data_IF_369017403062
#
_entry.id   IF_369017403062
#
_cell.length_a   1.000
_cell.length_b   1.000
_cell.length_c   1.000
_cell.angle_alpha   90.00
_cell.angle_beta   90.00
_cell.angle_gamma   90.00
#
_symmetry.space_group_name_H-M   'P 1'
#
loop_
_entity.id
_entity.type
_entity.pdbx_description
1 polymer ?
#
# COMPACT_ATOMS: atom_id res chain seq x y z
N UNK A 1 23.47 27.26 1.21
CA UNK A 1 22.56 26.32 0.57
C UNK A 1 21.06 27.03 1.21
N UNK A 2 20.58 27.38 -0.14
CA UNK A 2 18.62 28.20 0.19
C UNK A 2 17.60 27.35 -0.36
N UNK A 3 17.47 26.12 -0.92
CA UNK A 3 17.03 25.26 -1.46
C UNK A 3 17.79 23.94 -1.36
N UNK A 4 17.01 22.73 -1.01
CA UNK A 4 17.37 21.26 -1.05
C UNK A 4 16.24 20.35 -1.75
N UNK A 5 16.56 20.06 -2.54
CA UNK A 5 15.35 18.85 -3.28
C UNK A 5 16.09 17.58 -3.18
N UNK A 6 15.21 16.63 -2.65
CA UNK A 6 15.49 15.17 -2.79
C UNK A 6 14.55 14.13 -2.42
N UNK A 7 14.58 12.61 -2.29
CA UNK A 7 14.13 11.85 -1.18
C UNK A 7 13.87 12.26 0.38
N UNK A 8 13.41 11.18 1.02
CA UNK A 8 13.53 10.98 2.51
C UNK A 8 14.32 11.69 3.35
N UNK A 9 16.19 11.26 2.58
CA UNK A 9 17.07 11.77 2.96
C UNK A 9 17.25 13.23 2.83
N UNK A 10 16.77 14.16 2.10
CA UNK A 10 16.42 15.59 2.10
C UNK A 10 15.94 16.10 3.39
N UNK A 11 14.92 15.24 4.21
CA UNK A 11 14.52 16.10 5.45
C UNK A 11 15.44 16.37 6.71
N UNK A 12 16.83 15.42 6.85
CA UNK A 12 17.94 16.01 7.47
C UNK A 12 18.76 16.92 6.90
N UNK A 13 18.40 16.98 5.73
CA UNK A 13 19.39 18.35 5.04
C UNK A 13 19.19 19.94 5.78
N UNK A 14 21.18 19.92 6.67
CA UNK A 14 20.86 21.39 7.42
C UNK A 14 20.72 22.79 6.28
N UNK A 15 19.99 23.35 6.46
CA UNK A 15 20.00 24.59 5.93
C UNK A 15 19.47 25.65 7.34
N UNK A 16 20.33 26.54 6.48
CA UNK A 16 19.77 28.17 7.25
C UNK A 16 18.90 28.97 6.99
N UNK A 17 17.77 29.72 8.08
CA UNK A 17 16.43 30.34 7.49
C UNK A 17 15.31 29.60 6.75
N UNK A 18 15.51 28.17 7.79
CA UNK A 18 13.91 27.55 6.72
C UNK A 18 12.84 28.68 6.99
N UNK A 19 12.47 28.96 5.73
CA UNK A 19 11.09 29.37 5.82
C UNK A 19 10.21 28.24 5.22
N UNK A 20 10.37 27.73 4.62
CA UNK A 20 9.20 26.53 4.06
C UNK A 20 9.74 25.22 3.67
N UNK A 21 9.02 24.19 4.52
CA UNK A 21 9.03 22.56 4.27
C UNK A 21 7.59 21.98 3.12
N UNK A 22 8.40 21.01 2.06
CA UNK A 22 7.17 20.87 1.61
C UNK A 22 7.47 19.26 1.44
N UNK A 23 6.48 18.69 1.06
CA UNK A 23 6.45 17.19 0.73
C UNK A 23 5.72 17.02 -0.50
N UNK A 24 5.70 15.66 -1.12
CA UNK A 24 4.42 15.39 -1.66
C UNK A 24 4.52 13.79 -1.66
N UNK A 25 2.91 13.43 -1.81
CA UNK A 25 2.65 12.04 -1.56
C UNK A 25 2.74 11.43 -0.48
N UNK A 26 2.27 12.02 0.73
CA UNK A 26 2.38 12.01 1.97
C UNK A 26 2.48 10.59 2.64
N UNK A 27 1.70 9.72 1.84
CA UNK A 27 1.49 7.89 2.05
C UNK A 27 2.41 7.15 1.15
N UNK A 28 3.60 7.78 0.87
CA UNK A 28 4.22 6.99 -0.04
C UNK A 28 5.46 6.50 0.92
N UNK A 29 5.60 4.86 0.83
CA UNK A 29 5.90 4.13 1.44
C UNK A 29 7.73 4.50 1.50
N UNK A 30 8.03 4.88 0.24
CA UNK A 30 9.73 5.53 -0.04
C UNK A 30 9.99 6.61 0.80
N UNK A 31 8.93 7.04 1.63
CA UNK A 31 9.13 8.19 2.36
C UNK A 31 9.43 7.77 4.00
N UNK A 32 8.94 6.34 4.26
CA UNK A 32 9.83 5.71 5.48
C UNK A 32 10.97 5.28 5.64
N UNK A 33 11.74 5.80 6.79
CA UNK A 33 12.78 4.81 6.62
C UNK A 33 13.24 3.41 7.23
N UNK A 34 13.82 2.13 6.63
CA UNK A 34 13.74 1.12 6.92
C UNK A 34 14.94 0.92 7.80
N UNK A 35 15.34 1.82 8.42
CA UNK A 35 16.42 1.63 9.36
C UNK A 35 16.11 2.51 10.43
N UNK A 36 16.57 1.91 11.89
CA UNK A 36 16.30 2.23 13.03
C UNK A 36 17.06 3.31 13.26
N UNK A 37 16.51 4.74 13.72
CA UNK A 37 15.08 4.35 15.17
C UNK A 37 14.06 4.59 14.08
N UNK A 38 13.99 4.71 12.22
CA UNK A 38 12.52 4.62 12.25
C UNK A 38 11.65 5.79 11.76
N UNK A 39 12.87 7.18 11.33
CA UNK A 39 12.19 8.01 11.55
C UNK A 39 11.09 8.53 10.29
N UNK A 40 9.86 8.42 10.75
CA UNK A 40 8.68 9.09 9.89
C UNK A 40 9.16 10.53 9.07
N UNK A 41 9.44 10.90 7.77
CA UNK A 41 9.89 12.29 6.70
C UNK A 41 8.81 13.23 7.10
N UNK A 42 7.62 12.70 7.64
CA UNK A 42 6.67 13.55 8.11
C UNK A 42 6.87 14.51 9.26
N UNK A 43 6.86 13.56 10.34
CA UNK A 43 7.38 14.08 11.91
C UNK A 43 8.39 14.60 11.53
N UNK A 44 9.57 13.73 11.04
CA UNK A 44 10.80 15.04 11.25
C UNK A 44 10.48 15.92 10.63
N UNK A 45 10.20 16.23 9.61
CA UNK A 45 9.83 17.74 8.65
C UNK A 45 8.78 18.67 9.49
N UNK A 46 7.86 18.02 10.27
CA UNK A 46 6.94 18.70 11.13
C UNK A 46 7.67 19.43 12.29
N UNK A 47 8.27 18.53 12.46
CA UNK A 47 9.52 19.15 13.76
C UNK A 47 10.54 19.99 13.53
N UNK A 48 10.91 19.99 12.77
CA UNK A 48 11.51 21.25 11.79
C UNK A 48 11.16 22.32 11.50
N UNK A 49 9.62 22.26 11.20
CA UNK A 49 8.95 23.68 10.63
C UNK A 49 8.58 24.28 11.88
N UNK A 50 7.81 23.02 13.02
CA UNK A 50 7.78 23.75 14.47
C UNK A 50 8.94 24.47 14.74
N UNK A 51 10.19 24.19 15.06
CA UNK A 51 11.31 24.40 15.70
C UNK A 51 11.76 25.20 15.19
N UNK A 52 11.43 25.68 13.97
CA UNK A 52 12.06 27.04 12.75
C UNK A 52 10.85 27.89 12.77
N UNK A 53 9.76 28.22 13.18
CA UNK A 53 8.15 28.81 12.62
C UNK A 53 8.27 28.88 10.68
N UNK A 54 8.81 27.66 10.25
CA UNK A 54 8.82 27.82 8.85
C UNK A 54 7.35 26.96 8.81
N UNK A 55 6.89 27.67 6.98
CA UNK A 55 5.48 27.03 6.65
C UNK A 55 5.96 25.61 6.23
N UNK A 56 4.69 24.62 6.90
CA UNK A 56 4.26 23.49 6.16
C UNK A 56 3.43 23.23 5.14
N UNK A 57 3.60 22.63 4.04
CA UNK A 57 2.92 22.46 3.00
C UNK A 57 3.14 20.82 2.49
N UNK A 58 2.25 20.23 2.70
CA UNK A 58 1.90 18.99 2.16
C UNK A 58 0.77 18.52 0.80
N UNK A 59 1.64 17.90 -0.23
CA UNK A 59 0.22 17.43 -1.62
C UNK A 59 0.63 16.36 -2.15
N UNK A 60 -0.86 15.71 -2.75
CA UNK A 60 -0.82 14.71 -3.49
C UNK A 60 -1.98 14.24 -3.86
N UNK A 61 -2.33 13.23 -4.64
CA UNK A 61 -3.37 12.83 -4.97
C UNK A 61 -4.80 12.53 -4.15
N UNK A 62 -3.98 11.82 -3.14
CA UNK A 62 -4.60 11.53 -1.76
C UNK A 62 -3.88 11.90 -0.57
N UNK A 63 -5.04 11.90 0.24
CA UNK A 63 -4.33 12.28 1.96
C UNK A 63 -4.39 11.03 2.57
N UNK A 64 -3.22 10.55 3.47
CA UNK A 64 -3.13 9.59 4.17
C UNK A 64 -3.81 10.30 5.28
N UNK A 65 -3.92 9.27 6.37
CA UNK A 65 -5.11 8.92 7.54
C UNK A 65 -4.02 10.03 8.36
N UNK A 66 -2.85 9.98 8.95
CA UNK A 66 -2.59 10.81 9.41
C UNK A 66 -2.39 12.30 9.08
N UNK A 67 -2.24 12.86 7.91
CA UNK A 67 -2.45 14.10 7.32
C UNK A 67 -4.27 14.73 7.57
N UNK A 68 -5.02 13.69 7.44
CA UNK A 68 -6.46 14.08 7.79
C UNK A 68 -6.43 13.79 9.15
N UNK A 69 -5.96 13.34 9.84
CA UNK A 69 -6.13 13.72 11.67
C UNK A 69 -5.60 14.97 12.32
N UNK A 70 -4.59 15.86 11.49
CA UNK A 70 -3.79 16.90 11.53
C UNK A 70 -4.69 17.64 11.04
N UNK A 71 -5.36 17.62 9.66
CA UNK A 71 -6.57 18.65 9.36
C UNK A 71 -7.57 18.63 10.31
N UNK A 72 -8.49 17.65 10.97
CA UNK A 72 -9.73 17.88 11.51
C UNK A 72 -8.92 18.23 12.81
N UNK A 73 -7.99 17.84 13.48
CA UNK A 73 -7.33 18.72 14.60
C UNK A 73 -6.67 20.13 14.58
N UNK A 74 -7.23 20.67 13.08
CA UNK A 74 -7.07 22.00 13.01
C UNK A 74 -5.75 22.29 13.22
N UNK A 75 -4.76 21.15 13.02
CA UNK A 75 -3.11 21.29 12.97
C UNK A 75 -2.72 22.01 11.35
N UNK A 76 -3.44 21.43 10.82
CA UNK A 76 -3.73 21.76 8.79
C UNK A 76 -4.42 22.81 8.54
N UNK A 77 -4.26 23.31 7.50
CA UNK A 77 -5.62 24.09 7.09
C UNK A 77 -5.69 23.09 5.60
N UNK A 78 -6.69 22.63 5.14
CA UNK A 78 -6.89 21.49 3.96
C UNK A 78 -7.03 22.61 2.32
N UNK A 79 -6.18 22.74 1.83
CA UNK A 79 -6.64 23.86 0.20
C UNK A 79 -6.89 22.08 -0.24
N UNK A 80 -8.25 22.92 -1.26
CA UNK A 80 -9.17 21.33 -1.65
C UNK A 80 -9.73 22.04 -3.38
N UNK A 81 -9.55 21.64 -4.39
CA UNK A 81 -10.39 22.36 -5.29
C UNK A 81 -12.14 22.26 -5.46
N UNK A 82 -12.64 22.86 -5.84
CA UNK A 82 -14.37 22.66 -5.82
C UNK A 82 -15.01 21.65 -6.36
N UNK A 83 -15.84 21.01 -6.12
CA UNK A 83 -16.44 19.63 -6.57
C UNK A 83 -16.48 19.75 -8.19
N UNK A 84 -16.99 20.85 -8.63
CA UNK A 84 -16.93 21.47 -9.70
C UNK A 84 -16.01 21.09 -10.47
N UNK A 85 -14.73 21.75 -9.56
CA UNK A 85 -13.33 21.60 -10.36
C UNK A 85 -12.95 20.53 -10.37
N UNK A 86 -13.15 19.92 -9.56
CA UNK A 86 -12.79 18.17 -9.79
C UNK A 86 -13.59 17.37 -10.80
N UNK A 87 -14.62 17.35 -10.80
CA UNK A 87 -15.24 16.83 -12.05
C UNK A 87 -14.46 17.06 -13.48
N UNK A 88 -14.81 18.76 -13.40
CA UNK A 88 -14.32 18.87 -14.77
C UNK A 88 -12.60 18.20 -15.14
N UNK A 89 -11.88 18.60 -14.23
CA UNK A 89 -10.25 18.08 -14.46
C UNK A 89 -10.48 16.27 -14.31
N UNK A 90 -11.04 15.77 -13.66
CA UNK A 90 -11.24 13.76 -13.40
C UNK A 90 -11.26 13.73 -14.84
N UNK A 91 -10.81 12.47 -14.71
CA UNK A 91 -11.57 11.09 -15.91
C UNK A 91 -12.62 10.33 -15.78
N UNK A 92 -13.60 9.66 -16.93
CA UNK A 92 -14.39 8.92 -16.36
C UNK A 92 -14.18 7.52 -15.66
N UNK A 93 -14.70 7.19 -14.19
CA UNK A 93 -14.17 6.34 -13.67
C UNK A 93 -15.32 5.02 -14.12
N UNK A 94 -14.57 3.66 -14.23
CA UNK A 94 -15.79 2.75 -14.57
C UNK A 94 -14.79 1.57 -13.94
N UNK A 95 -15.56 0.74 -13.91
CA UNK A 95 -15.48 -0.60 -12.66
C UNK A 95 -15.71 -1.60 -13.33
N UNK A 96 -14.81 -2.21 -13.80
CA UNK A 96 -15.28 -3.64 -14.40
C UNK A 96 -16.06 -4.81 -13.81
N UNK A 97 -16.91 -4.79 -14.18
CA UNK A 97 -18.30 -6.29 -13.40
C UNK A 97 -17.45 -7.52 -13.99
N UNK A 98 -17.78 -8.64 -12.57
CA UNK A 98 -17.60 -10.16 -12.92
C UNK A 98 -18.25 -10.52 -13.92
N UNK A 99 -18.40 -10.21 -15.04
CA UNK A 99 -19.03 -10.81 -16.60
C UNK A 99 -18.33 -11.70 -17.05
N UNK A 100 -17.32 -12.04 -16.07
CA UNK A 100 -17.50 -13.95 -16.24
C UNK A 100 -17.94 -15.14 -16.83
N UNK A 101 -19.34 -14.45 -15.98
CA UNK A 101 -20.54 -15.90 -16.21
C UNK A 101 -20.74 -15.54 -17.67
N UNK A 102 -20.54 -14.49 -18.70
CA UNK A 102 -21.52 -14.55 -19.19
C UNK A 102 -20.67 -13.78 -20.77
N UNK A 103 -19.44 -14.54 -20.91
CA UNK A 103 -18.85 -13.86 -22.25
C UNK A 103 -17.94 -15.16 -22.47
N UNK A 104 -17.86 -16.63 -22.06
CA UNK A 104 -17.33 -17.73 -22.36
C UNK A 104 -15.74 -17.50 -22.54
N UNK A 105 -14.94 -18.20 -22.95
CA UNK A 105 -13.35 -18.17 -23.23
C UNK A 105 -12.82 -17.20 -23.05
N UNK A 106 -13.14 -15.61 -23.90
CA UNK A 106 -13.07 -14.70 -23.86
C UNK A 106 -12.67 -13.70 -22.22
N UNK A 107 -13.93 -14.57 -21.30
CA UNK A 107 -14.17 -14.04 -19.95
C UNK A 107 -12.97 -14.59 -19.19
N UNK A 108 -12.62 -15.62 -19.27
CA UNK A 108 -10.69 -15.76 -19.18
C UNK A 108 -10.07 -15.44 -19.12
N UNK A 109 -9.92 -14.37 -19.89
CA UNK A 109 -8.55 -13.63 -20.14
C UNK A 109 -8.79 -12.59 -19.39
N UNK A 110 -7.58 -12.10 -18.56
CA UNK A 110 -7.00 -10.74 -17.55
C UNK A 110 -7.37 -9.87 -17.93
N UNK A 111 -7.98 -8.86 -19.32
CA UNK A 111 -8.69 -7.87 -19.69
C UNK A 111 -10.24 -7.79 -19.82
N UNK A 112 -11.08 -7.57 -18.71
CA UNK A 112 -12.44 -7.83 -19.05
C UNK A 112 -13.02 -6.87 -20.38
N UNK A 113 -14.32 -7.57 -20.84
CA UNK A 113 -14.44 -6.76 -22.22
C UNK A 113 -14.62 -5.65 -21.78
N UNK A 114 -14.53 -4.75 -21.06
CA UNK A 114 -14.96 -3.48 -20.61
C UNK A 114 -13.72 -2.68 -21.00
N UNK A 115 -12.91 -2.65 -19.93
CA UNK A 115 -11.42 -2.47 -20.23
C UNK A 115 -10.44 -2.74 -21.66
N UNK A 116 -11.18 -3.83 -22.28
CA UNK A 116 -10.73 -3.74 -23.75
C UNK A 116 -11.05 -2.93 -24.72
N UNK A 117 -12.64 -2.75 -24.60
CA UNK A 117 -13.38 -2.15 -25.43
C UNK A 117 -12.67 -0.39 -25.33
N UNK A 118 -12.76 -0.22 -23.99
CA UNK A 118 -12.13 1.35 -23.63
C UNK A 118 -10.57 1.52 -24.60
N UNK A 119 -9.92 0.45 -24.09
CA UNK A 119 -8.41 0.35 -24.58
C UNK A 119 -8.47 0.71 -26.24
N UNK A 120 -9.15 0.13 -26.89
CA UNK A 120 -9.23 -0.29 -28.01
C UNK A 120 -9.65 1.20 -28.81
N UNK A 121 -10.71 2.10 -28.09
CA UNK A 121 -10.90 3.08 -28.54
C UNK A 121 -10.39 4.64 -28.31
N UNK A 122 -9.60 4.13 -26.78
CA UNK A 122 -8.54 4.92 -26.45
C UNK A 122 -7.48 5.02 -27.53
N UNK A 123 -7.13 3.70 -27.94
CA UNK A 123 -6.02 3.90 -28.83
C UNK A 123 -5.94 4.48 -30.01
N UNK A 124 -7.12 4.84 -30.70
CA UNK A 124 -7.25 5.63 -31.89
C UNK A 124 -6.96 6.65 -31.56
N UNK A 125 -7.02 7.65 -30.44
CA UNK A 125 -6.83 8.93 -29.81
C UNK A 125 -5.36 9.30 -29.11
N UNK A 126 -4.49 8.17 -28.68
CA UNK A 126 -3.41 8.48 -27.92
C UNK A 126 -2.94 7.05 -27.09
N UNK A 127 -2.26 7.19 -26.06
CA UNK A 127 -1.42 5.96 -25.44
C UNK A 127 -2.72 5.84 -24.39
N UNK A 128 -2.16 4.38 -24.22
CA UNK A 128 -3.58 3.62 -22.47
C UNK A 128 -2.20 3.37 -21.74
N UNK A 129 -2.30 3.91 -20.46
CA UNK A 129 -1.82 3.43 -19.34
C UNK A 129 -2.13 2.29 -19.00
N UNK A 130 -1.82 1.03 -18.68
CA UNK A 130 -1.88 -0.07 -18.19
C UNK A 130 -0.97 -0.09 -16.85
N UNK A 131 -1.53 -0.29 -15.86
CA UNK A 131 -1.25 -0.16 -14.22
C UNK A 131 -1.03 -1.70 -13.75
N UNK A 132 -0.14 -2.37 -13.64
CA UNK A 132 0.26 -3.84 -13.19
C UNK A 132 0.62 -3.62 -11.59
N UNK A 133 0.31 -4.62 -10.78
CA UNK A 133 0.79 -4.84 -9.72
C UNK A 133 2.28 -5.38 -9.79
N UNK A 134 3.46 -5.11 -9.09
CA UNK A 134 4.69 -5.44 -9.12
C UNK A 134 4.70 -6.65 -8.50
N UNK A 135 5.94 -7.57 -9.12
CA UNK A 135 6.31 -8.72 -9.17
C UNK A 135 6.64 -8.84 -7.89
N UNK A 136 6.52 -9.89 -7.02
CA UNK A 136 6.99 -9.96 -5.40
C UNK A 136 5.81 -9.04 -4.45
N UNK A 137 4.82 -8.35 -5.03
CA UNK A 137 3.64 -7.82 -4.84
C UNK A 137 2.99 -8.71 -4.50
N UNK A 138 2.90 -10.11 -3.51
CA UNK A 138 1.87 -10.97 -3.40
C UNK A 138 1.49 -11.72 -4.12
N UNK A 139 1.85 -13.14 -4.29
CA UNK A 139 1.43 -13.98 -5.05
C UNK A 139 0.33 -14.70 -4.34
N UNK A 140 -0.63 -14.13 -4.56
CA UNK A 140 -1.88 -14.16 -3.62
C UNK A 140 -2.34 -15.55 -4.81
N UNK A 141 -2.93 -16.30 -4.03
CA UNK A 141 -3.24 -17.75 -4.73
C UNK A 141 -5.11 -17.38 -4.93
N UNK A 142 -5.61 -18.42 -5.67
CA UNK A 142 -6.85 -18.63 -6.20
C UNK A 142 -7.05 -19.91 -6.30
N UNK A 143 -8.12 -20.82 -6.43
CA UNK A 143 -8.40 -21.81 -6.95
C UNK A 143 -8.64 -21.64 -8.95
N UNK A 144 -7.96 -22.68 -9.00
CA UNK A 144 -7.22 -23.27 -10.30
C UNK A 144 -9.07 -23.21 -11.50
N UNK A 145 -9.94 -23.86 -10.11
CA UNK A 145 -11.24 -24.50 -10.93
C UNK A 145 -12.08 -23.04 -10.75
N UNK A 146 -12.64 -22.68 -10.02
CA UNK A 146 -13.22 -21.82 -9.81
C UNK A 146 -12.84 -20.11 -9.95
N UNK A 147 -11.38 -20.06 -9.90
CA UNK A 147 -10.93 -18.32 -9.51
C UNK A 147 -11.12 -17.66 -7.75
N UNK A 148 -11.90 -18.57 -7.24
CA UNK A 148 -12.03 -18.11 -6.27
C UNK A 148 -11.11 -18.11 -5.21
N UNK A 149 -10.70 -16.53 -5.10
CA UNK A 149 -9.40 -16.37 -3.79
C UNK A 149 -9.00 -17.39 -2.93
N UNK A 150 -8.20 -18.07 -2.30
CA UNK A 150 -7.78 -18.77 -1.75
C UNK A 150 -7.56 -18.62 -0.39
N UNK A 151 -8.45 -18.68 0.49
CA UNK A 151 -8.53 -18.17 2.20
C UNK A 151 -8.08 -19.35 2.87
N UNK A 152 -7.55 -19.09 4.41
CA UNK A 152 -7.17 -19.94 5.01
C UNK A 152 -8.55 -20.39 5.98
N UNK A 153 -8.16 -21.90 6.03
CA UNK A 153 -9.13 -22.33 6.72
C UNK A 153 -9.21 -21.76 8.22
N UNK A 154 -8.00 -21.33 9.05
CA UNK A 154 -7.95 -20.92 10.04
C UNK A 154 -8.42 -19.53 11.01
N UNK A 155 -7.96 -18.81 10.09
CA UNK A 155 -7.86 -16.89 10.00
C UNK A 155 -8.84 -16.02 9.23
N UNK A 156 -9.32 -17.39 7.85
CA UNK A 156 -9.70 -16.58 6.24
C UNK A 156 -8.96 -15.58 5.87
N UNK A 157 -7.71 -15.41 6.28
CA UNK A 157 -6.72 -14.78 5.34
C UNK A 157 -6.22 -15.16 4.10
N UNK A 158 -5.71 -14.21 3.35
CA UNK A 158 -5.46 -14.86 1.94
C UNK A 158 -4.12 -15.75 1.83
N UNK A 159 -4.34 -16.41 0.82
CA UNK A 159 -3.32 -17.61 1.09
C UNK A 159 -2.22 -17.12 -0.34
N UNK A 160 -0.67 -16.99 -0.29
CA UNK A 160 0.18 -16.70 -0.84
C UNK A 160 1.34 -17.95 -0.66
N UNK A 161 2.46 -17.79 -2.09
CA UNK A 161 3.14 -18.36 -2.36
C UNK A 161 4.68 -17.63 -1.79
N UNK A 162 5.15 -18.14 -1.30
CA UNK A 162 6.37 -17.93 -0.33
C UNK A 162 7.38 -17.51 -1.65
N UNK A 163 8.07 -16.44 -1.80
CA UNK A 163 9.10 -16.49 -2.62
C UNK A 163 10.05 -17.74 -2.67
N UNK A 164 10.40 -18.31 -3.53
CA UNK A 164 11.41 -19.41 -3.70
C UNK A 164 10.16 -20.97 -2.95
N UNK A 165 9.40 -20.77 -2.41
CA UNK A 165 8.41 -21.81 -1.64
C UNK A 165 7.81 -22.79 -2.47
N UNK A 166 7.51 -23.58 -2.67
CA UNK A 166 6.71 -24.48 -3.24
C UNK A 166 5.55 -25.04 -2.22
N UNK A 167 5.37 -24.28 -1.10
CA UNK A 167 4.18 -24.94 -0.22
C UNK A 167 3.21 -23.42 0.15
N UNK A 168 2.32 -23.42 -0.64
CA UNK A 168 1.07 -22.34 0.20
C UNK A 168 1.10 -22.24 1.43
N UNK A 169 0.98 -20.43 1.52
CA UNK A 169 1.55 -20.53 2.84
C UNK A 169 0.13 -19.25 3.13
N UNK A 170 -0.86 -19.55 4.75
CA UNK A 170 -1.56 -17.87 4.51
C UNK A 170 -0.38 -16.69 5.23
N UNK A 171 -0.97 -16.01 4.94
CA UNK A 171 -0.36 -14.35 5.03
C UNK A 171 -0.50 -13.81 6.14
N UNK A 172 -1.40 -14.03 6.50
CA UNK A 172 -1.71 -14.06 8.82
C UNK A 172 -1.42 -14.39 9.41
N UNK A 173 -1.73 -16.16 9.62
CA UNK A 173 -1.21 -16.47 10.94
C UNK A 173 -0.46 -17.63 10.23
N UNK A 174 -0.05 -17.69 9.21
CA UNK A 174 1.46 -18.54 8.71
C UNK A 174 0.72 -20.20 8.14
N UNK A 175 -0.18 -20.54 8.20
CA UNK A 175 -0.55 -21.94 8.76
C UNK A 175 0.18 -22.25 6.85
N UNK A 176 0.87 -23.65 6.85
CA UNK A 176 1.14 -23.72 5.56
C UNK A 176 0.25 -25.17 4.98
N UNK A 177 0.34 -25.10 3.57
CA UNK A 177 -1.13 -25.99 3.32
C UNK A 177 0.02 -26.89 2.41
N UNK A 178 0.36 -28.37 2.72
CA UNK A 178 0.82 -28.83 1.95
C UNK A 178 -0.07 -29.35 0.49
N UNK A 179 0.83 -30.17 -0.43
CA UNK A 179 0.33 -30.38 -2.00
C UNK A 179 -1.38 -30.76 -2.16
N UNK A 180 -2.27 -31.48 -1.40
CA UNK A 180 -3.34 -32.03 -1.17
C UNK A 180 -3.98 -31.09 0.35
N UNK A 181 -3.53 -30.26 0.69
CA UNK A 181 -4.01 -29.48 1.90
C UNK A 181 -5.09 -28.32 1.64
N UNK A 182 -5.42 -27.80 0.60
CA UNK A 182 -6.14 -26.68 0.12
C UNK A 182 -7.09 -27.52 -0.37
N UNK A 183 -8.21 -27.51 -0.25
CA UNK A 183 -10.02 -27.27 -0.86
C UNK A 183 -10.71 -25.93 -1.22
N UNK A 184 -10.77 -26.04 -1.90
CA UNK A 184 -11.65 -25.01 -2.64
C UNK A 184 -13.10 -25.03 -2.19
N UNK A 185 -13.51 -23.81 -1.28
CA UNK A 185 -15.15 -24.02 -0.45
C UNK A 185 -16.23 -24.12 -1.33
N UNK A 186 -16.17 -23.40 -2.54
CA UNK A 186 -16.91 -22.91 -3.73
C UNK A 186 -17.43 -24.35 -4.79
N UNK A 187 -15.75 -25.24 -4.74
CA UNK A 187 -15.87 -26.01 -6.10
C UNK A 187 -15.39 -27.64 -5.83
N UNK A 188 -14.63 -27.72 -4.04
CA UNK A 188 -13.96 -28.64 -4.19
C UNK A 188 -12.78 -28.74 -4.43
N UNK A 189 -12.20 -27.96 -5.68
CA UNK A 189 -10.91 -27.81 -6.73
C UNK A 189 -10.02 -27.59 -5.33
N UNK A 190 -8.66 -28.83 -6.08
CA UNK A 190 -7.46 -28.92 -5.00
C UNK A 190 -6.66 -27.60 -5.90
N UNK A 191 -6.49 -27.42 -6.90
CA UNK A 191 -5.29 -27.23 -7.33
C UNK A 191 -5.34 -25.41 -7.17
N UNK A 192 -4.12 -24.60 -6.90
CA UNK A 192 -4.23 -23.64 -6.91
C UNK A 192 -3.18 -22.60 -8.00
N UNK A 193 -3.48 -21.78 -8.26
CA UNK A 193 -3.09 -20.61 -9.26
C UNK A 193 -2.78 -19.36 -8.83
N UNK A 194 -1.58 -19.06 -9.56
CA UNK A 194 -1.13 -17.55 -8.90
C UNK A 194 -2.21 -16.42 -9.25
N UNK A 195 -2.69 -15.51 -8.97
CA UNK A 195 -3.70 -14.63 -9.16
C UNK A 195 -2.95 -13.42 -9.86
N UNK A 196 -1.64 -13.11 -9.42
CA UNK A 196 -0.91 -12.02 -10.18
C UNK A 196 -0.09 -12.47 -11.39
N UNK A 197 -0.28 -11.69 -11.96
CA UNK A 197 0.37 -11.77 -13.44
C UNK A 197 1.81 -10.43 -13.70
N UNK A 198 2.93 -10.80 -13.41
CA UNK A 198 4.25 -9.96 -13.57
C UNK A 198 4.08 -8.91 -15.15
N UNK A 199 4.50 -7.28 -14.77
CA UNK A 199 4.18 -6.93 -15.78
C UNK A 199 5.01 -7.33 -17.49
N UNK A 200 5.72 -8.27 -17.46
CA UNK A 200 6.48 -8.28 -18.84
C UNK A 200 5.31 -9.29 -19.70
N UNK A 201 4.92 -10.23 -18.46
CA UNK A 201 3.53 -11.14 -18.90
C UNK A 201 2.63 -10.63 -19.37
N UNK A 202 2.10 -9.57 -18.99
CA UNK A 202 1.32 -8.33 -19.31
C UNK A 202 1.33 -7.98 -21.21
N UNK A 203 2.71 -7.61 -20.97
CA UNK A 203 3.09 -6.69 -22.10
C UNK A 203 3.05 -8.11 -23.35
N UNK A 204 2.98 -9.32 -23.00
CA UNK A 204 2.86 -10.16 -24.13
C UNK A 204 1.80 -10.73 -24.17
N UNK A 205 0.97 -10.85 -23.28
CA UNK A 205 -0.77 -10.78 -23.68
C UNK A 205 -1.26 -9.57 -24.55
N UNK A 206 -1.40 -8.61 -23.74
CA UNK A 206 -1.70 -7.05 -24.64
C UNK A 206 -1.14 -7.25 -25.99
N UNK A 207 0.63 -7.23 -26.22
CA UNK A 207 0.90 -7.22 -27.49
C UNK A 207 0.31 -8.23 -28.78
N UNK A 208 -0.42 -9.75 -28.19
CA UNK A 208 -1.42 -10.51 -28.87
C UNK A 208 -2.95 -10.12 -28.81
N UNK A 209 -3.27 -9.20 -27.89
CA UNK A 209 -4.67 -8.86 -27.99
C UNK A 209 -4.39 -7.45 -28.64
N UNK A 210 -3.62 -6.86 -28.89
CA UNK A 210 -3.89 -5.56 -30.09
C UNK A 210 -2.92 -5.59 -30.82
N UNK A 211 -2.72 -6.39 -31.71
CA UNK A 211 -1.93 -6.95 -32.78
C UNK A 211 -1.40 -5.14 -33.50
N UNK A 212 -0.50 -4.80 -34.28
CA UNK A 212 0.59 -3.33 -34.29
C UNK A 212 0.43 -2.28 -33.66
N UNK A 213 -0.01 -2.39 -32.25
CA UNK A 213 0.22 -1.81 -31.22
C UNK A 213 1.32 -1.94 -30.60
N UNK A 214 2.34 -0.23 -30.40
CA UNK A 214 3.34 -0.62 -29.49
C UNK A 214 2.87 -0.87 -28.10
N UNK A 215 3.99 -1.94 -27.73
CA UNK A 215 3.98 -1.55 -26.42
C UNK A 215 4.94 -1.57 -25.33
N UNK A 216 5.46 -0.14 -24.41
CA UNK A 216 5.86 -0.18 -24.01
C UNK A 216 5.81 -0.35 -22.50
N UNK A 217 7.35 -0.70 -21.61
CA UNK A 217 7.53 -1.64 -20.29
C UNK A 217 8.08 0.10 -19.04
N UNK A 218 7.40 -0.37 -18.50
CA UNK A 218 8.15 0.86 -17.13
C UNK A 218 7.82 -0.09 -16.10
N UNK A 219 9.06 0.30 -15.10
CA UNK A 219 9.09 -0.50 -13.73
C UNK A 219 10.53 -1.32 -13.40
N UNK A 220 10.30 -2.34 -12.90
CA UNK A 220 11.98 -3.12 -12.55
C UNK A 220 12.91 -3.38 -13.71
N UNK A 221 13.77 -2.52 -13.66
CA UNK A 221 14.92 -2.39 -14.96
C UNK A 221 14.63 -1.02 -15.59
N UNK A 222 14.16 -1.07 -16.23
CA UNK A 222 13.82 0.53 -16.81
C UNK A 222 12.34 1.91 -16.28
N UNK A 223 12.73 2.88 -15.42
CA UNK A 223 11.65 3.59 -15.32
C UNK A 223 11.57 4.61 -16.27
N UNK A 224 10.62 4.76 -16.80
CA UNK A 224 10.41 5.89 -18.41
C UNK A 224 10.24 7.05 -17.44
N UNK A 225 10.47 7.87 -17.90
CA UNK A 225 10.23 9.36 -17.49
C UNK A 225 8.88 10.19 -18.05
N UNK A 226 8.77 9.89 -19.52
CA UNK A 226 7.33 10.34 -20.35
C UNK A 226 7.35 9.47 -21.49
N UNK A 227 6.34 9.41 -22.18
CA UNK A 227 6.01 9.03 -23.48
C UNK A 227 5.16 9.62 -24.20
N UNK A 228 5.21 9.59 -25.69
CA UNK A 228 5.00 10.73 -26.66
C UNK A 228 3.31 10.70 -26.71
N UNK A 229 2.58 11.30 -27.56
CA UNK A 229 1.14 11.04 -27.75
C UNK A 229 0.61 9.98 -29.18
N UNK A 230 1.93 9.14 -29.44
CA UNK A 230 1.14 8.31 -30.35
C UNK A 230 0.34 7.12 -29.17
N UNK A 231 -0.57 6.84 -30.26
CA UNK A 231 -1.15 5.29 -29.95
C UNK A 231 -0.01 4.46 -29.35
N UNK A 232 0.08 3.77 -27.90
CA UNK A 232 0.90 3.05 -27.44
C UNK A 232 0.04 2.34 -26.06
N UNK A 233 0.45 0.64 -26.41
CA UNK A 233 0.15 0.34 -24.43
C UNK A 233 1.44 0.82 -23.76
N UNK A 234 1.27 1.47 -22.97
CA UNK A 234 2.49 1.74 -21.73
C UNK A 234 2.05 0.75 -20.48
N UNK A 235 2.80 -0.05 -19.51
CA UNK A 235 2.51 -0.87 -19.22
C UNK A 235 3.58 -0.66 -17.74
N UNK A 236 2.84 0.03 -16.67
CA UNK A 236 3.61 0.51 -15.13
C UNK A 236 3.38 -0.42 -14.32
N UNK A 237 4.40 -0.39 -13.15
CA UNK A 237 3.94 -0.62 -12.00
C UNK A 237 4.07 0.66 -11.62
N UNK A 238 3.26 0.25 -10.56
CA UNK A 238 2.68 1.38 -9.13
C UNK A 238 3.86 2.15 -8.89
N UNK A 239 3.83 4.06 -9.06
CA UNK A 239 5.18 4.71 -8.72
C UNK A 239 6.35 4.59 -9.63
N UNK A 240 5.97 3.80 -10.96
CA UNK A 240 6.74 3.73 -12.58
C UNK A 240 5.68 4.88 -13.56
N UNK A 241 4.82 4.85 -13.36
CA UNK A 241 3.91 5.41 -14.51
C UNK A 241 4.54 6.92 -15.08
N UNK A 242 5.01 6.84 -16.37
CA UNK A 242 5.46 7.52 -17.05
C UNK A 242 4.42 8.96 -17.45
N UNK A 243 5.05 9.81 -18.01
CA UNK A 243 4.39 10.91 -17.76
C UNK A 243 3.66 11.03 -19.57
N UNK A 244 2.20 11.22 -19.88
CA UNK A 244 2.23 11.00 -21.70
C UNK A 244 2.14 12.45 -21.79
N UNK A 245 2.21 12.98 -23.12
CA UNK A 245 2.41 14.15 -23.43
C UNK A 245 1.24 14.38 -24.03
N UNK A 246 0.37 15.32 -23.43
CA UNK A 246 -0.83 15.60 -23.68
C UNK A 246 -1.90 14.33 -22.54
N UNK A 247 -1.70 13.61 -22.06
CA UNK A 247 -2.03 12.83 -21.09
C UNK A 247 -2.66 11.64 -21.82
N UNK A 248 -2.92 10.61 -21.04
CA UNK A 248 -3.20 9.36 -21.51
C UNK A 248 -4.76 9.39 -21.85
N UNK A 249 -4.83 8.61 -23.20
CA UNK A 249 -6.81 8.71 -23.57
C UNK A 249 -7.34 7.46 -22.62
N UNK A 250 -6.31 6.34 -22.36
CA UNK A 250 -7.30 5.88 -20.81
C UNK A 250 -6.16 5.63 -20.31
N UNK A 251 -6.97 5.18 -18.88
CA UNK A 251 -5.92 3.97 -17.93
C UNK A 251 -6.47 2.85 -17.62
N UNK A 252 -5.86 1.55 -17.40
CA UNK A 252 -6.19 0.17 -17.03
C UNK A 252 -5.86 0.04 -16.20
N UNK A 253 -6.24 0.17 -14.93
CA UNK A 253 -6.24 -0.29 -13.28
C UNK A 253 -6.69 -2.00 -13.48
N UNK A 254 -5.38 -2.73 -13.50
CA UNK A 254 -5.59 -3.98 -13.62
C UNK A 254 -5.36 -4.84 -11.97
N UNK A 255 -5.91 -5.87 -11.72
CA UNK A 255 -5.70 -6.74 -10.11
C UNK A 255 -6.18 -5.79 -9.26
N UNK A 256 -6.89 -4.87 -9.19
CA UNK A 256 -7.17 -4.41 -8.30
C UNK A 256 -7.66 -4.44 -6.89
N UNK A 257 -7.93 -5.91 -7.04
CA UNK A 257 -7.63 -6.62 -5.26
C UNK A 257 -6.39 -6.90 -5.04
N UNK A 258 -5.30 -6.86 -5.83
CA UNK A 258 -3.89 -7.40 -5.57
C UNK A 258 -2.88 -6.25 -4.70
N UNK A 259 -3.84 -4.81 -4.27
CA UNK A 259 -3.40 -3.84 -3.28
C UNK A 259 -4.41 -3.79 -2.57
N UNK A 260 -5.89 -4.45 -2.66
CA UNK A 260 -6.75 -4.24 -1.70
C UNK A 260 -6.59 -5.52 -0.14
N UNK A 261 -6.00 -6.63 -1.12
CA UNK A 261 -4.94 -7.72 0.04
C UNK A 261 -4.23 -7.66 1.02
N UNK A 262 -3.67 -6.21 0.97
CA UNK A 262 -2.32 -6.17 1.56
C UNK A 262 -2.87 -6.50 3.06
N UNK A 263 -1.52 -6.56 3.74
CA UNK A 263 -1.30 -7.15 5.16
C UNK A 263 -1.39 -5.71 5.37
N UNK A 264 -1.81 -4.53 6.48
CA UNK A 264 -1.70 -3.30 6.90
C UNK A 264 -2.83 -2.55 7.20
N UNK A 265 -3.13 -1.87 8.33
CA UNK A 265 -4.33 -0.56 8.36
C UNK A 265 -4.24 0.18 7.07
N UNK A 266 -3.38 0.42 6.67
CA UNK A 266 -3.31 1.48 5.44
C UNK A 266 -3.56 1.00 4.30
N UNK A 267 -4.25 -0.56 3.97
CA UNK A 267 -4.19 -1.17 2.88
C UNK A 267 -5.10 -0.61 1.50
N UNK A 268 -6.50 -0.45 1.79
CA UNK A 268 -7.31 0.40 1.31
C UNK A 268 -6.75 1.81 0.80
N UNK A 269 -5.69 2.72 1.85
CA UNK A 269 -6.10 3.97 1.45
C UNK A 269 -4.91 4.05 0.12
N UNK A 270 -4.05 3.10 0.56
CA UNK A 270 -2.76 2.88 -0.46
C UNK A 270 -3.33 2.39 -1.63
N UNK A 271 -4.08 1.59 -1.88
CA UNK A 271 -4.73 0.93 -3.26
C UNK A 271 -5.36 2.35 -3.89
N UNK A 272 -5.92 2.88 -3.03
CA UNK A 272 -6.55 4.31 -3.62
C UNK A 272 -5.34 5.15 -4.26
N UNK A 273 -4.72 5.35 -3.60
CA UNK A 273 -3.41 6.58 -3.68
C UNK A 273 -2.71 5.98 -4.68
N UNK A 274 -2.66 5.04 -4.96
CA UNK A 274 -1.94 4.17 -6.14
C UNK A 274 -2.94 4.29 -7.27
N UNK A 275 -4.00 4.25 -7.23
CA UNK A 275 -5.14 4.34 -8.24
C UNK A 275 -5.12 5.98 -8.82
N UNK A 276 -5.42 6.94 -7.95
CA UNK A 276 -5.90 7.86 -8.54
C UNK A 276 -4.45 8.74 -8.76
N UNK A 277 -3.21 8.68 -8.26
CA UNK A 277 -1.58 8.62 -9.35
C UNK A 277 -2.06 8.67 -10.43
N UNK A 278 -2.18 7.29 -10.48
CA UNK A 278 -2.10 6.65 -12.15
C UNK A 278 -3.35 7.55 -13.12
N UNK A 279 -4.60 7.35 -12.21
CA UNK A 279 -5.64 7.73 -13.18
C UNK A 279 -5.64 9.46 -12.84
N UNK A 280 -5.20 9.95 -12.25
CA UNK A 280 -4.80 11.94 -12.77
C UNK A 280 -3.75 11.75 -14.05
N UNK A 281 -2.87 10.83 -14.38
CA UNK A 281 -2.22 10.42 -15.84
C UNK A 281 -3.15 11.10 -16.78
N UNK A 282 -4.31 10.48 -16.30
CA UNK A 282 -5.52 10.23 -17.77
C UNK A 282 -6.21 11.76 -18.26
N UNK A 283 -6.37 12.08 -19.42
CA UNK A 283 -7.36 13.23 -20.27
C UNK A 283 -8.30 13.34 -18.89
N UNK A 284 -8.75 14.83 -18.87
CA UNK A 284 -10.00 15.14 -18.10
C UNK A 284 -11.40 13.85 -18.91
N UNK A 285 -12.30 13.72 -18.61
CA UNK A 285 -13.69 13.06 -18.98
C UNK A 285 -14.14 14.16 -20.40
N UNK A 286 -14.49 15.34 -19.97
CA UNK A 286 -14.56 16.10 -21.29
C UNK A 286 -14.05 16.00 -22.73
N UNK A 287 -12.49 15.33 -22.23
CA UNK A 287 -11.43 15.21 -23.61
C UNK A 287 -11.70 13.60 -23.20
N UNK A 288 -12.60 12.88 -23.27
CA UNK A 288 -12.72 11.75 -23.32
C UNK A 288 -11.72 10.77 -22.85
N UNK A 289 -11.08 11.43 -21.74
CA UNK A 289 -10.44 10.33 -20.97
C UNK A 289 -10.79 9.21 -19.84
N UNK A 290 -10.98 8.05 -20.06
CA UNK A 290 -11.34 7.01 -18.99
C UNK A 290 -10.63 6.15 -18.21
N UNK A 291 -11.35 6.10 -17.22
CA UNK A 291 -10.29 4.59 -15.98
C UNK A 291 -10.48 3.35 -15.76
N UNK A 292 -10.26 2.63 -16.24
CA UNK A 292 -11.50 1.11 -16.22
C UNK A 292 -10.38 0.73 -14.75
N UNK A 293 -10.81 0.33 -13.59
CA UNK A 293 -10.86 -0.58 -12.67
C UNK A 293 -11.27 -2.13 -12.81
N UNK A 294 -10.19 -2.97 -12.96
CA UNK A 294 -10.84 -4.17 -12.52
C UNK A 294 -10.18 -5.22 -12.20
N UNK A 295 -10.55 -6.38 -12.02
CA UNK A 295 -10.36 -7.21 -10.71
C UNK A 295 -10.81 -6.88 -9.37
N UNK A 296 -11.86 -6.20 -8.93
CA UNK A 296 -12.12 -5.73 -7.70
C UNK A 296 -13.65 -6.72 -7.67
N UNK A 297 -13.90 -7.24 -6.42
CA UNK A 297 -15.54 -7.79 -5.67
C UNK A 297 -16.23 -6.59 -6.67
N UNK A 298 -17.29 -7.40 -7.72
CA UNK A 298 -18.52 -6.14 -7.45
C UNK A 298 -20.28 -6.77 -6.38
N UNK A 299 -19.54 -7.48 -6.12
CA UNK A 299 -20.82 -7.80 -4.48
C UNK A 299 -20.79 -7.23 -3.22
N UNK A 300 -19.88 -6.77 -3.21
CA UNK A 300 -19.88 -5.80 -2.00
C UNK A 300 -19.05 -4.61 -2.24
N UNK A 301 -19.41 -3.48 -1.62
CA UNK A 301 -19.08 -2.25 -1.50
C UNK A 301 -17.50 -2.21 -1.50
N UNK A 302 -16.84 -1.22 -1.63
CA UNK A 302 -15.11 -1.75 -1.50
C UNK A 302 -15.12 0.07 -1.14
N UNK A 303 -15.18 0.53 -0.04
CA UNK A 303 -14.44 1.95 0.60
C UNK A 303 -13.61 2.84 -0.24
N UNK A 304 -12.53 1.94 -0.69
CA UNK A 304 -11.24 2.54 -1.51
C UNK A 304 -12.13 2.29 -3.60
N UNK A 305 -12.55 1.71 -3.75
CA UNK A 305 -13.10 2.08 -5.26
C UNK A 305 -14.62 2.94 -5.09
N UNK A 306 -15.01 2.84 -4.23
CA UNK A 306 -16.14 4.01 -4.74
C UNK A 306 -15.67 5.37 -4.11
N UNK A 307 -14.25 5.57 -3.26
CA UNK A 307 -13.77 6.76 -3.44
C UNK A 307 -12.62 7.25 -4.70
N UNK A 308 -12.27 6.45 -5.46
CA UNK A 308 -11.99 6.89 -6.78
C UNK A 308 -13.39 6.52 -7.86
N UNK A 309 -14.59 5.97 -7.71
CA UNK A 309 -15.32 6.60 -8.87
C UNK A 309 -15.73 7.76 -8.25
N UNK A 310 -15.78 8.36 -7.30
CA UNK A 310 -16.31 9.52 -7.25
C UNK A 310 -15.63 10.73 -6.93
N UNK A 311 -14.27 10.36 -7.38
CA UNK A 311 -12.53 11.03 -7.40
C UNK A 311 -12.89 12.13 -6.41
N UNK A 312 -13.09 11.18 -4.69
CA UNK A 312 -12.79 11.72 -3.52
C UNK A 312 -11.95 10.93 -1.97
N UNK A 313 -10.81 10.90 -2.43
CA UNK A 313 -9.73 10.40 -1.55
C UNK A 313 -9.99 11.14 0.06
N UNK A 314 -10.17 12.23 0.32
CA UNK A 314 -10.48 12.61 0.81
C UNK A 314 -11.53 12.11 2.14
N UNK A 315 -12.82 11.96 1.05
CA UNK A 315 -13.75 10.79 1.56
C UNK A 315 -13.22 9.66 2.93
N UNK A 316 -12.43 8.79 1.74
CA UNK A 316 -12.17 7.70 2.13
C UNK A 316 -11.09 8.01 3.90
N UNK A 317 -10.13 8.86 3.52
CA UNK A 317 -9.20 9.00 4.47
C UNK A 317 -9.69 9.79 6.36
N UNK A 318 -10.90 10.64 6.00
CA UNK A 318 -11.81 10.93 7.04
C UNK A 318 -12.54 9.25 7.28
N UNK A 319 -13.10 8.52 7.10
CA UNK A 319 -13.79 7.47 7.17
C UNK A 319 -12.48 6.38 7.49
N UNK A 320 -11.20 5.97 7.10
CA UNK A 320 -10.89 5.65 7.87
C UNK A 320 -10.37 6.13 9.01
N UNK A 321 -10.20 7.38 9.35
CA UNK A 321 -9.87 8.31 10.34
C UNK A 321 -10.89 7.62 11.76
N UNK A 322 -11.95 7.74 11.33
CA UNK A 322 -13.28 7.71 12.07
C UNK A 322 -13.29 6.30 12.60
N UNK A 323 -13.30 5.14 11.83
CA UNK A 323 -12.69 3.78 12.97
C UNK A 323 -12.04 3.70 13.18
N UNK A 324 -10.54 3.76 12.88
CA UNK A 324 -9.35 4.11 13.93
C UNK A 324 -9.70 4.82 15.21
N UNK A 325 -10.12 5.67 15.42
CA UNK A 325 -10.62 6.11 16.61
C UNK A 325 -11.64 5.54 17.32
N UNK A 326 -12.57 4.90 16.70
CA UNK A 326 -12.93 4.13 17.16
C UNK A 326 -12.69 2.38 17.83
N UNK A 327 -11.87 2.49 16.78
CA UNK A 327 -10.80 1.06 17.26
C UNK A 327 -9.56 0.86 18.05
N UNK A 328 -9.27 2.57 18.95
CA UNK A 328 -8.02 2.54 19.37
C UNK A 328 -6.98 2.09 18.36
N UNK A 329 -7.14 2.69 16.86
CA UNK A 329 -5.39 1.98 16.37
C UNK A 329 -5.10 3.21 15.55
N UNK A 330 -3.92 3.47 14.94
CA UNK A 330 -2.63 4.35 14.76
C UNK A 330 -4.04 5.32 13.36
N UNK A 331 -3.65 6.48 13.52
CA UNK A 331 -3.36 7.71 14.32
C UNK A 331 -3.88 8.19 15.40
N UNK A 332 -5.18 7.65 15.26
CA UNK A 332 -5.22 7.83 16.57
C UNK A 332 -4.93 7.74 18.33
N UNK A 333 -4.39 6.66 18.59
CA UNK A 333 -3.55 6.15 18.87
C UNK A 333 -1.90 6.00 19.10
N UNK A 334 -0.63 6.17 19.84
CA UNK A 334 0.50 6.01 19.42
C UNK A 334 0.41 4.19 20.17
N UNK A 335 1.32 3.51 18.68
CA UNK A 335 1.55 2.31 19.08
C UNK A 335 2.94 1.78 18.56
N UNK A 336 3.87 0.88 19.46
CA UNK A 336 4.82 0.80 19.94
C UNK A 336 4.92 -1.19 19.60
N UNK A 337 6.26 -1.39 18.39
CA UNK A 337 6.03 -2.99 18.37
C UNK A 337 7.56 -3.77 19.06
N UNK A 338 7.44 -4.62 20.08
CA UNK A 338 8.83 -4.95 20.52
C UNK A 338 9.32 -6.51 20.12
N UNK A 339 10.24 -6.69 19.49
CA UNK A 339 10.22 -7.88 18.68
C UNK A 339 11.48 -8.78 19.14
N UNK A 340 11.62 -9.70 19.34
CA UNK A 340 12.50 -10.72 19.84
C UNK A 340 12.27 -12.25 20.44
N UNK A 341 13.35 -12.86 20.74
CA UNK A 341 13.12 -13.91 21.42
C UNK A 341 11.88 -13.89 22.35
N UNK A 342 11.05 -15.00 22.81
CA UNK A 342 9.69 -14.84 23.67
C UNK A 342 10.40 -14.48 25.12
N UNK A 343 10.90 -15.41 25.47
CA UNK A 343 11.78 -15.23 27.15
C UNK A 343 12.18 -13.71 27.06
N UNK A 344 13.26 -13.74 26.24
CA UNK A 344 14.33 -12.29 26.50
C UNK A 344 13.12 -10.80 26.80
N UNK A 345 12.50 -11.72 25.63
CA UNK A 345 10.88 -9.95 25.38
C UNK A 345 10.31 -9.74 25.92
N UNK A 346 9.49 -10.70 26.65
CA UNK A 346 8.68 -10.65 28.33
C UNK A 346 9.28 -10.39 28.86
N UNK A 347 10.80 -10.76 29.45
CA UNK A 347 11.30 -10.16 30.60
C UNK A 347 11.86 -8.61 30.40
N UNK A 348 11.89 -7.99 29.22
CA UNK A 348 12.44 -6.83 28.82
C UNK A 348 11.13 -6.13 29.10
N UNK A 349 9.99 -6.53 28.28
CA UNK A 349 9.07 -5.64 28.38
C UNK A 349 8.27 -5.91 30.18
N UNK A 350 8.23 -6.62 30.75
CA UNK A 350 8.03 -6.66 32.40
C UNK A 350 9.40 -5.68 33.34
N UNK A 351 10.22 -5.80 32.83
CA UNK A 351 11.56 -4.62 33.50
C UNK A 351 11.00 -3.08 33.30
N UNK A 352 10.79 -2.98 31.84
CA UNK A 352 10.85 -1.54 31.69
C UNK A 352 9.57 -0.62 32.36
N UNK A 353 9.24 -1.43 33.51
CA UNK A 353 8.26 0.36 34.41
C UNK A 353 7.39 0.72 33.24
N UNK A 354 6.87 0.06 32.48
CA UNK A 354 5.84 0.70 31.70
C UNK A 354 4.42 1.51 32.56
N UNK A 355 3.95 2.45 32.48
CA UNK A 355 3.11 2.99 33.05
C UNK A 355 1.86 2.30 32.33
N UNK A 356 0.71 2.21 33.83
CA UNK A 356 -0.06 1.46 34.31
C UNK A 356 -1.43 1.75 32.62
N UNK A 357 -1.00 2.52 32.34
CA UNK A 357 -2.45 3.45 30.89
C UNK A 357 -1.58 2.36 29.43
N UNK A 358 -0.56 1.56 29.36
CA UNK A 358 -0.17 1.23 28.72
C UNK A 358 -0.74 -0.47 28.27
N UNK A 359 -1.54 -0.35 26.88
CA UNK A 359 -1.96 -1.26 27.07
C UNK A 359 -0.62 -2.45 26.67
N UNK A 360 -0.66 -3.66 26.63
CA UNK A 360 -0.13 -5.07 26.15
C UNK A 360 -1.29 -5.78 24.98
N UNK A 361 -0.50 -6.26 23.88
CA UNK A 361 -0.83 -6.60 23.36
C UNK A 361 -0.16 -7.59 23.28
N UNK A 362 0.03 -9.00 22.96
CA UNK A 362 0.45 -10.16 23.10
C UNK A 362 1.10 -10.61 23.87
N UNK A 363 2.03 -11.63 23.79
CA UNK A 363 3.17 -11.70 22.87
C UNK A 363 2.35 -12.76 21.57
N UNK A 364 2.66 -12.31 20.56
CA UNK A 364 2.02 -12.99 19.22
C UNK A 364 3.45 -13.57 18.15
N UNK A 365 3.22 -14.88 17.58
CA UNK A 365 4.40 -14.90 16.19
C UNK A 365 4.44 -13.44 15.82
N UNK A 366 5.93 -13.50 15.91
CA UNK A 366 6.39 -12.57 14.98
C UNK A 366 6.88 -13.10 13.29
N UNK A 367 6.87 -12.60 12.34
CA UNK A 367 7.42 -13.12 11.30
C UNK A 367 8.06 -11.76 10.42
N UNK A 368 9.25 -11.37 10.23
CA UNK A 368 10.02 -10.45 8.96
C UNK A 368 9.51 -10.91 7.68
N UNK A 369 8.86 -8.98 7.01
CA UNK A 369 8.82 -9.69 5.84
C UNK A 369 9.64 -9.66 4.92
N UNK A 370 10.84 -10.03 5.23
CA UNK A 370 12.07 -10.45 4.03
C UNK A 370 12.29 -11.90 4.55
N UNK A 371 12.35 -12.71 5.29
CA UNK A 371 12.15 -13.77 5.90
C UNK A 371 12.14 -15.43 4.84
N UNK A 372 13.18 -15.36 3.98
CA UNK A 372 12.39 -16.62 3.41
C UNK A 372 11.89 -17.83 4.25
N UNK A 373 11.46 -19.01 4.02
CA UNK A 373 10.89 -19.82 4.97
C UNK A 373 12.29 -20.65 4.54
N UNK A 374 12.86 -20.15 5.13
CA UNK A 374 13.97 -21.37 5.62
C UNK A 374 13.68 -22.31 6.48
N UNK A 375 13.61 -23.73 6.78
CA UNK A 375 12.97 -24.07 7.50
C UNK A 375 14.41 -24.44 8.59
N UNK A 376 15.41 -23.82 8.31
CA UNK A 376 16.59 -23.96 9.39
C UNK A 376 16.51 -23.22 10.88
N UNK A 377 15.61 -22.82 11.61
CA UNK A 377 16.05 -22.92 13.24
C UNK A 377 16.50 -21.85 13.35
N UNK A 378 15.69 -20.60 13.24
CA UNK A 378 16.44 -19.36 14.38
C UNK A 378 15.65 -19.56 15.52
N UNK A 379 15.77 -18.73 16.23
CA UNK A 379 15.14 -18.71 16.87
C UNK A 379 13.36 -18.44 17.05
N UNK A 380 12.56 -18.61 17.35
CA UNK A 380 10.69 -18.15 17.06
C UNK A 380 10.90 -16.93 17.56
N UNK A 381 10.70 -15.60 16.93
CA UNK A 381 10.53 -14.68 17.02
C UNK A 381 9.09 -14.23 17.71
N UNK A 382 9.22 -13.54 18.70
CA UNK A 382 7.63 -12.67 19.12
C UNK A 382 7.68 -11.57 19.13
N UNK A 383 6.15 -10.97 18.86
CA UNK A 383 6.11 -9.39 19.27
C UNK A 383 5.63 -9.20 20.12
N UNK A 384 5.53 -8.46 20.83
CA UNK A 384 4.44 -7.46 22.08
C UNK A 384 4.00 -6.02 21.12
N UNK A 385 2.65 -6.09 21.20
CA UNK A 385 2.59 -4.18 20.80
C UNK A 385 2.06 -3.47 22.06
N UNK A 386 2.73 -2.78 22.26
CA UNK A 386 2.57 -1.30 23.19
C UNK A 386 1.59 -0.06 22.57
N UNK A 387 0.30 0.09 23.31
CA UNK A 387 -0.80 0.84 22.41
C UNK A 387 -0.49 1.59 23.81
N UNK A 388 -0.89 3.21 23.49
CA UNK A 388 -0.87 4.21 24.61
C UNK A 388 -2.03 5.64 24.03
N UNK A 389 -2.52 6.33 24.54
CA UNK A 389 -3.06 7.27 24.28
C UNK A 389 -1.63 8.73 23.66
N UNK A 390 -2.17 9.30 22.77
CA UNK A 390 -1.52 10.24 21.74
C UNK A 390 -0.62 10.89 22.75
N UNK A 391 -1.11 11.56 23.25
CA UNK A 391 -0.43 12.44 24.31
C UNK A 391 0.61 11.65 25.35
N UNK A 392 0.65 10.75 25.69
CA UNK A 392 1.67 9.73 26.16
C UNK A 392 2.87 9.20 25.04
N UNK A 393 2.57 9.44 24.22
CA UNK A 393 3.92 9.23 23.20
C UNK A 393 5.38 8.99 23.82
N UNK A 394 5.72 10.56 24.07
CA UNK A 394 6.95 10.98 24.65
C UNK A 394 7.15 9.76 25.41
N UNK A 395 6.31 9.51 26.70
CA UNK A 395 6.43 8.88 27.76
C UNK A 395 6.50 7.28 27.60
N UNK A 396 5.81 6.85 26.17
CA UNK A 396 5.89 5.50 26.01
C UNK A 396 7.91 5.53 25.47
N UNK A 397 8.05 6.05 24.69
CA UNK A 397 9.48 6.49 23.96
C UNK A 397 10.45 6.26 25.09
N UNK A 398 10.75 7.19 26.43
CA UNK A 398 10.98 7.40 27.55
C UNK A 398 11.76 6.14 27.65
N UNK A 399 10.60 5.60 28.31
CA UNK A 399 10.32 4.09 28.89
C UNK A 399 11.23 2.91 27.93
N UNK A 400 10.63 2.64 26.21
CA UNK A 400 11.62 2.03 25.73
C UNK A 400 13.03 2.06 25.56
N UNK A 401 12.69 3.79 24.95
CA UNK A 401 14.75 4.16 24.91
C UNK A 401 15.41 3.64 26.21
N UNK A 402 14.74 3.53 27.45
CA UNK A 402 15.29 3.42 28.58
C UNK A 402 15.96 2.00 28.90
N UNK A 403 15.26 1.16 28.58
CA UNK A 403 14.39 -0.54 28.28
C UNK A 403 16.03 -1.29 27.36
N UNK A 404 16.08 -0.37 26.54
CA UNK A 404 17.56 -0.94 25.40
C UNK A 404 18.67 -0.34 25.81
N UNK A 405 18.65 0.89 26.70
CA UNK A 405 20.23 1.15 27.31
C UNK A 405 20.30 0.36 28.41
N UNK A 406 19.63 0.29 29.19
CA UNK A 406 19.97 -0.89 30.26
C UNK A 406 20.17 -2.71 29.55
N UNK A 407 19.41 -2.84 28.89
CA UNK A 407 19.88 -3.96 28.05
C UNK A 407 21.17 -3.95 27.34
N UNK A 408 21.51 -2.77 26.84
CA UNK A 408 23.03 -2.70 25.89
C UNK A 408 24.05 -2.59 27.41
N UNK A 409 23.70 -1.81 28.09
CA UNK A 409 24.92 -1.88 29.54
C UNK A 409 24.99 -3.07 29.82
N UNK A 410 24.05 -3.94 30.09
CA UNK A 410 24.08 -5.62 30.91
C UNK A 410 24.50 -6.59 29.91
N UNK A 411 24.87 -5.91 28.58
CA UNK A 411 25.55 -6.55 27.76
C UNK A 411 24.30 -8.17 27.03
N UNK A 412 23.39 -7.55 27.35
CA UNK A 412 22.53 -9.04 26.79
C UNK A 412 22.87 -9.74 25.35
N UNK A 413 22.85 -10.81 25.31
CA UNK A 413 22.90 -11.45 24.27
C UNK A 413 22.32 -11.75 22.94
N UNK A 414 20.63 -11.40 23.62
CA UNK A 414 19.40 -11.96 22.63
C UNK A 414 19.32 -10.33 22.26
N UNK A 415 19.02 -9.77 20.92
CA UNK A 415 18.38 -8.69 20.22
C UNK A 415 17.25 -8.42 20.61
N UNK A 416 16.75 -7.44 21.34
CA UNK A 416 15.07 -6.82 21.12
C UNK A 416 15.12 -5.73 20.37
N UNK A 417 14.44 -5.44 19.66
CA UNK A 417 14.05 -4.45 18.44
C UNK A 417 13.15 -3.43 18.98
N UNK A 418 13.04 -2.68 18.79
CA UNK A 418 11.67 -1.60 19.15
C UNK A 418 11.70 -0.89 18.07
N UNK A 419 10.21 -0.50 17.71
CA UNK A 419 9.77 0.65 16.75
C UNK A 419 8.77 0.98 17.35
N UNK A 420 8.82 2.39 17.06
CA UNK A 420 7.77 3.55 17.55
C UNK A 420 6.70 4.22 15.90
N UNK A 421 5.40 4.34 16.68
CA UNK A 421 4.96 4.64 15.34
C UNK A 421 4.75 3.58 14.41
N UNK A 422 3.74 2.43 14.79
CA UNK A 422 3.39 2.15 13.41
C UNK A 422 2.93 2.32 12.67
N UNK A 423 2.93 2.90 11.55
CA UNK A 423 1.79 3.22 10.88
C UNK A 423 0.48 1.85 10.27
N UNK A 424 1.23 1.46 10.26
CA UNK A 424 0.34 0.31 9.54
C UNK A 424 0.30 -1.63 10.17
N UNK A 425 0.82 -1.09 11.36
CA UNK A 425 0.24 -2.93 11.97
C UNK A 425 1.52 -3.48 10.79
N UNK A 426 2.27 -3.48 10.45
CA UNK A 426 3.46 -4.79 9.96
C UNK A 426 4.33 -4.55 11.05
N UNK A 427 3.88 -5.82 11.60
CA UNK A 427 5.15 -6.29 12.13
C UNK A 427 5.79 -7.37 10.93
#
# INVERSE_FOLDING_TARGET
MRCVVGTRAAAFAPLHDLGLVAWWDDGDDLLDEPRAPYPQVRDVLTLRADQTGAALVTGGFARSVPVQQRVEEGVLVAVQPTPESVRAAAPRVLVAGDDLDRAGPAALARLPPLAWRTAKTALENGPVLVQVPRRGYLPSLACQHCREPARCVRCHGPMGMPAGGSVPTCRWCGATYGPQGFVCPECDGRELRSTVVGARRTAEELGRAFPGVSVRTSGSGEVLAAVGPEPALVIATPGAEPVAEGGYAATLLLDGWALLDRFGLDAAVEALRRWVGAAALTRPAPDGGAVVLAGTPTHTTIPAVEALVRWDPTWLASRELAERVELALPPAVTMAQVVGPRGPLVAAVDAAALPATVERLGPLPFRPPSSPTSPTAGPTLVQVLLRVPRDQHADLARHLAAMRAERSARKEPESVSVRMDLADGQG
#
